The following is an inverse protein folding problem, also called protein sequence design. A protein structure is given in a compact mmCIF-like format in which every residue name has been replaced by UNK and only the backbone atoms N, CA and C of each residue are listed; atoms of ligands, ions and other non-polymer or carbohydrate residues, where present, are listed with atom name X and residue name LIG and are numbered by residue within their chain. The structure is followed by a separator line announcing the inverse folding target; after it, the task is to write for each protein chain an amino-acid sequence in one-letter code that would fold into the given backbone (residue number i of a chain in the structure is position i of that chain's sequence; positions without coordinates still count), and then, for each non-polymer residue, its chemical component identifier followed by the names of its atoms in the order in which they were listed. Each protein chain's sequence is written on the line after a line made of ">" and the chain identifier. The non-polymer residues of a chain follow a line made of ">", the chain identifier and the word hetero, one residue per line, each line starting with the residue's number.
data_IF_534788349909
#
_entry.id   IF_534788349909
#
_cell.length_a   1.000
_cell.length_b   1.000
_cell.length_c   1.000
_cell.angle_alpha   90.00
_cell.angle_beta   90.00
_cell.angle_gamma   90.00
#
_symmetry.space_group_name_H-M   'P 1'
#
loop_
_entity.id
_entity.type
_entity.pdbx_description
1 polymer ?
#
# COMPACT_ATOMS: atom_id res chain seq x y z
N UNK A 1 -91.27 23.75 -36.76
CA UNK A 1 -89.69 22.92 -37.85
C UNK A 1 -88.80 22.69 -36.78
N UNK A 2 -88.27 21.76 -35.63
CA UNK A 2 -87.65 21.66 -34.63
C UNK A 2 -86.45 22.04 -35.02
N UNK A 3 -85.73 23.15 -33.69
CA UNK A 3 -84.62 23.31 -33.60
C UNK A 3 -83.61 22.36 -32.51
N UNK A 4 -82.43 21.61 -33.30
CA UNK A 4 -81.95 20.56 -32.57
C UNK A 4 -80.50 21.38 -31.46
N UNK A 5 -80.92 21.11 -30.46
CA UNK A 5 -79.72 21.30 -29.41
C UNK A 5 -78.89 20.09 -28.83
N UNK A 6 -77.88 20.33 -29.72
CA UNK A 6 -77.22 18.51 -29.11
C UNK A 6 -76.42 19.12 -28.42
N UNK A 7 -76.47 18.17 -27.15
CA UNK A 7 -76.45 18.11 -25.73
C UNK A 7 -75.22 17.03 -26.32
N UNK A 8 -73.64 17.51 -26.30
CA UNK A 8 -72.46 16.41 -26.19
C UNK A 8 -72.10 16.70 -24.46
N UNK A 9 -72.88 15.69 -24.32
CA UNK A 9 -72.28 14.75 -22.77
C UNK A 9 -70.16 14.80 -22.97
N UNK A 10 -69.73 15.82 -22.26
CA UNK A 10 -68.42 15.43 -21.48
C UNK A 10 -68.18 14.36 -21.11
N UNK A 11 -67.33 12.99 -21.99
CA UNK A 11 -67.32 11.98 -21.17
C UNK A 11 -66.26 12.84 -19.90
N UNK A 12 -66.92 12.22 -18.60
CA UNK A 12 -65.81 12.59 -17.47
C UNK A 12 -64.72 11.61 -17.19
N UNK A 13 -64.66 10.43 -17.94
CA UNK A 13 -63.52 9.67 -17.77
C UNK A 13 -62.32 10.34 -18.44
N UNK A 14 -62.21 12.14 -19.09
CA UNK A 14 -61.20 12.79 -19.23
C UNK A 14 -60.11 13.62 -18.57
N UNK A 15 -61.10 13.15 -17.45
CA UNK A 15 -60.16 14.31 -15.83
C UNK A 15 -59.88 13.04 -15.19
N UNK A 16 -60.51 11.97 -15.07
CA UNK A 16 -59.57 10.32 -14.37
C UNK A 16 -58.13 10.01 -14.99
N UNK A 17 -58.29 10.24 -15.87
CA UNK A 17 -56.74 9.63 -16.65
C UNK A 17 -56.10 10.45 -16.97
N UNK A 18 -56.27 12.19 -16.72
CA UNK A 18 -54.78 12.92 -16.42
C UNK A 18 -54.53 13.33 -14.96
N UNK A 19 -55.95 12.64 -13.86
CA UNK A 19 -55.52 12.75 -12.48
C UNK A 19 -54.88 11.65 -12.21
N UNK A 20 -55.12 10.30 -12.77
CA UNK A 20 -54.21 9.04 -12.66
C UNK A 20 -52.67 9.27 -13.28
N UNK A 21 -52.32 9.82 -14.11
CA UNK A 21 -51.15 9.92 -14.85
C UNK A 21 -49.99 11.37 -13.50
N UNK A 22 -50.77 12.08 -13.45
CA UNK A 22 -50.63 13.11 -12.27
C UNK A 22 -50.19 12.26 -10.55
N UNK A 23 -51.04 11.67 -10.33
CA UNK A 23 -50.93 10.67 -9.19
C UNK A 23 -49.72 9.72 -9.51
N UNK A 24 -49.65 9.10 -10.43
CA UNK A 24 -48.06 8.00 -10.62
C UNK A 24 -47.16 9.17 -10.72
N UNK A 25 -47.19 10.07 -11.62
CA UNK A 25 -45.58 10.58 -11.38
C UNK A 25 -45.64 11.64 -10.14
N UNK A 26 -46.10 11.94 -9.41
CA UNK A 26 -45.90 12.64 -8.04
C UNK A 26 -45.57 11.21 -6.83
N UNK A 27 -46.56 10.49 -7.21
CA UNK A 27 -46.10 8.80 -6.69
C UNK A 27 -44.98 8.35 -6.84
N UNK A 28 -44.39 8.41 -8.21
CA UNK A 28 -42.85 8.02 -8.56
C UNK A 28 -41.97 9.41 -8.15
N UNK A 29 -41.64 10.14 -8.31
CA UNK A 29 -41.31 11.73 -7.67
C UNK A 29 -41.16 11.48 -6.25
N UNK A 30 -42.33 11.25 -5.64
CA UNK A 30 -42.21 10.75 -4.23
C UNK A 30 -41.44 9.67 -3.84
N UNK A 31 -41.27 8.76 -4.27
CA UNK A 31 -40.60 7.47 -3.84
C UNK A 31 -39.21 8.08 -4.67
N UNK A 32 -38.75 9.07 -5.61
CA UNK A 32 -37.24 9.47 -5.57
C UNK A 32 -36.67 10.35 -4.54
N UNK A 33 -37.52 11.20 -4.15
CA UNK A 33 -37.69 12.13 -2.48
C UNK A 33 -37.47 11.68 -1.45
N UNK A 34 -38.03 10.63 -1.19
CA UNK A 34 -38.10 9.69 0.21
C UNK A 34 -36.42 8.98 0.03
N UNK A 35 -36.16 8.58 -0.73
CA UNK A 35 -34.61 8.45 -0.66
C UNK A 35 -33.32 9.79 -0.50
N UNK A 36 -33.94 10.41 -1.01
CA UNK A 36 -32.76 11.72 -0.49
C UNK A 36 -33.54 13.10 0.76
N UNK A 37 -33.84 12.83 1.75
CA UNK A 37 -33.67 13.84 2.40
C UNK A 37 -34.87 14.47 3.58
N UNK A 38 -35.38 13.47 4.46
CA UNK A 38 -35.35 13.91 5.82
C UNK A 38 -36.29 12.75 6.84
N UNK A 39 -35.37 12.51 7.49
CA UNK A 39 -36.30 11.91 8.57
C UNK A 39 -35.34 12.36 10.18
N UNK A 40 -35.40 13.15 10.78
CA UNK A 40 -35.07 12.95 12.00
C UNK A 40 -36.34 12.96 13.07
N UNK A 41 -35.30 11.64 13.82
CA UNK A 41 -36.78 11.04 14.82
C UNK A 41 -36.16 9.30 14.98
N UNK A 42 -35.13 9.28 15.84
CA UNK A 42 -35.48 7.62 17.33
C UNK A 42 -36.04 6.86 16.26
N UNK A 43 -35.21 6.14 15.86
CA UNK A 43 -35.67 4.41 16.31
C UNK A 43 -33.79 3.82 16.21
N UNK A 44 -33.78 3.37 17.42
CA UNK A 44 -32.59 3.19 17.90
C UNK A 44 -31.65 1.89 17.05
N UNK A 45 -30.94 2.63 16.14
CA UNK A 45 -29.34 1.79 15.79
C UNK A 45 -28.39 2.54 15.51
N UNK A 46 -27.80 2.50 16.48
CA UNK A 46 -26.65 3.50 16.50
C UNK A 46 -25.60 3.04 15.61
N UNK A 47 -25.89 3.68 14.33
CA UNK A 47 -24.94 3.72 13.09
C UNK A 47 -23.70 4.37 13.59
N UNK A 48 -22.40 4.05 13.31
CA UNK A 48 -21.43 5.02 14.12
C UNK A 48 -21.63 5.65 12.73
N UNK A 49 -21.17 7.46 12.61
CA UNK A 49 -20.92 7.91 11.75
C UNK A 49 -19.41 7.70 11.53
N UNK A 50 -19.40 7.55 10.33
CA UNK A 50 -17.93 7.46 9.30
C UNK A 50 -17.28 8.68 9.78
N UNK A 51 -15.98 7.77 10.06
CA UNK A 51 -14.66 8.74 10.45
C UNK A 51 -14.96 9.99 9.13
N UNK A 52 -14.17 11.07 9.95
CA UNK A 52 -13.75 12.08 8.68
C UNK A 52 -12.69 11.87 8.15
N UNK A 53 -12.47 12.33 6.39
CA UNK A 53 -10.88 12.40 6.06
C UNK A 53 -10.01 12.86 7.00
N UNK A 54 -9.06 12.59 7.11
CA UNK A 54 -7.65 12.96 7.77
C UNK A 54 -7.21 14.14 6.98
N UNK A 55 -5.77 14.54 6.80
CA UNK A 55 -5.10 14.98 6.33
C UNK A 55 -4.26 14.20 4.87
N UNK A 56 -3.82 13.02 5.58
CA UNK A 56 -2.84 12.00 4.47
C UNK A 56 -4.14 10.96 3.63
N UNK A 57 -5.40 10.90 3.88
CA UNK A 57 -6.98 10.38 3.47
C UNK A 57 -6.79 11.42 2.16
N UNK A 58 -6.66 12.48 1.90
CA UNK A 58 -7.17 13.69 0.94
C UNK A 58 -6.12 13.59 0.15
N UNK A 59 -4.94 13.34 1.10
CA UNK A 59 -3.34 13.83 0.00
C UNK A 59 -3.36 12.44 -0.72
N UNK A 60 -3.54 11.02 -0.28
CA UNK A 60 -2.82 10.20 -0.95
C UNK A 60 -4.32 9.39 -1.94
N UNK A 61 -5.47 9.83 -1.33
CA UNK A 61 -7.11 9.29 -2.10
C UNK A 61 -7.52 10.38 -2.59
N UNK A 62 -7.65 10.71 -3.92
CA UNK A 62 -8.19 11.72 -4.87
C UNK A 62 -9.68 11.71 -4.61
N UNK A 63 -10.31 13.03 -4.68
CA UNK A 63 -11.73 13.04 -4.00
C UNK A 63 -13.21 12.49 -4.67
N UNK A 64 -12.45 11.74 -5.91
CA UNK A 64 -13.56 10.59 -6.89
C UNK A 64 -13.42 9.31 -5.65
N UNK A 65 -11.86 8.66 -5.54
CA UNK A 65 -12.04 7.73 -4.65
C UNK A 65 -12.35 7.61 -3.63
N UNK A 66 -12.09 8.47 -3.08
CA UNK A 66 -13.13 9.03 -1.43
C UNK A 66 -14.21 8.83 -1.48
N UNK A 67 -14.72 9.32 -2.44
CA UNK A 67 -16.34 9.21 -2.67
C UNK A 67 -16.91 7.84 -2.76
N UNK A 68 -16.21 7.01 -3.44
CA UNK A 68 -16.39 5.57 -3.71
C UNK A 68 -16.08 4.58 -2.70
N UNK A 69 -15.25 4.96 -1.83
CA UNK A 69 -14.74 4.28 -0.43
C UNK A 69 -16.14 4.44 0.73
N UNK A 70 -16.33 5.42 0.82
CA UNK A 70 -17.43 6.16 1.59
C UNK A 70 -18.79 5.59 1.04
N UNK A 71 -18.74 5.86 -0.06
CA UNK A 71 -19.74 4.91 -0.55
C UNK A 71 -20.16 3.33 -0.27
N UNK A 72 -19.14 2.98 -0.87
CA UNK A 72 -19.39 1.59 -0.44
C UNK A 72 -18.78 0.81 0.71
N UNK A 73 -18.36 1.56 1.37
CA UNK A 73 -17.96 1.39 3.23
C UNK A 73 -20.05 1.73 3.95
N UNK A 74 -20.44 2.64 3.27
CA UNK A 74 -22.15 3.21 3.75
C UNK A 74 -22.91 1.64 3.63
N UNK A 75 -22.54 1.27 2.22
CA UNK A 75 -23.52 0.43 1.65
C UNK A 75 -23.40 -1.08 2.37
N UNK A 76 -21.87 -1.64 2.49
CA UNK A 76 -21.42 -2.67 3.35
C UNK A 76 -21.46 -2.93 4.42
N UNK A 77 -21.73 -1.52 5.12
CA UNK A 77 -21.31 -1.44 7.07
C UNK A 77 -19.94 -1.87 7.28
N UNK A 78 -19.26 -1.20 6.93
CA UNK A 78 -17.51 -1.25 7.02
C UNK A 78 -16.99 -0.15 7.33
N UNK A 79 -16.20 0.27 7.71
CA UNK A 79 -15.31 1.23 7.84
C UNK A 79 -14.32 1.92 6.73
N UNK A 80 -14.28 2.51 6.29
CA UNK A 80 -14.07 3.54 5.10
C UNK A 80 -12.71 3.51 5.10
N UNK A 81 -12.39 3.68 6.43
CA UNK A 81 -11.10 3.90 6.38
C UNK A 81 -9.85 2.65 6.61
N UNK A 82 -10.58 1.42 6.46
CA UNK A 82 -10.30 -0.19 6.47
C UNK A 82 -10.09 -0.43 5.09
N UNK A 83 -11.39 -0.20 4.69
CA UNK A 83 -11.51 -0.76 3.02
C UNK A 83 -10.73 0.37 2.10
N UNK A 84 -10.24 1.43 1.98
CA UNK A 84 -9.29 2.24 1.66
C UNK A 84 -7.66 2.13 1.39
N UNK A 85 -7.43 1.46 2.81
CA UNK A 85 -6.53 1.11 3.22
C UNK A 85 -6.01 -0.06 2.75
N UNK A 86 -7.10 -1.26 2.42
CA UNK A 86 -6.78 -2.31 1.41
C UNK A 86 -6.70 -1.96 0.14
N UNK A 87 -7.29 -1.09 -0.35
CA UNK A 87 -7.22 -0.83 -1.59
C UNK A 87 -6.09 0.00 -2.17
N UNK A 88 -5.45 0.56 -1.34
CA UNK A 88 -4.38 1.45 -0.98
C UNK A 88 -2.78 0.00 -1.12
N UNK A 89 -2.91 -1.06 -0.47
CA UNK A 89 -2.09 -1.77 0.23
C UNK A 89 -2.45 -2.74 -1.07
N UNK A 90 -3.10 -3.04 -1.68
CA UNK A 90 -3.20 -3.87 -2.95
C UNK A 90 -2.69 -3.15 -3.99
N UNK A 91 -3.01 -2.19 -4.63
CA UNK A 91 -3.10 -1.51 -5.51
C UNK A 91 -2.82 0.06 -5.96
N UNK A 92 -2.20 0.94 -4.33
CA UNK A 92 -2.29 2.30 -4.72
C UNK A 92 -3.63 2.76 -5.18
N UNK A 93 -4.57 2.49 -4.97
CA UNK A 93 -6.25 2.65 -4.69
C UNK A 93 -6.53 2.74 -5.94
N UNK A 94 -5.98 1.87 -7.07
CA UNK A 94 -6.61 1.04 -8.11
C UNK A 94 -5.23 1.98 -9.52
N UNK A 95 -3.93 2.25 -9.36
CA UNK A 95 -3.09 2.34 -9.99
C UNK A 95 -2.77 0.96 -10.78
N UNK A 96 -3.46 0.20 -10.31
CA UNK A 96 -3.46 -1.50 -11.53
C UNK A 96 -4.74 -1.45 -11.46
N UNK A 97 -5.28 -1.96 -12.74
CA UNK A 97 -6.42 -2.00 -13.17
C UNK A 97 -6.90 -3.44 -14.09
N UNK A 98 -5.37 -4.35 -13.81
CA UNK A 98 -5.78 -5.37 -14.97
C UNK A 98 -5.85 -6.68 -13.98
N UNK A 99 -5.80 -7.92 -14.69
CA UNK A 99 -5.43 -9.14 -13.89
C UNK A 99 -4.39 -9.48 -14.13
N UNK A 100 -3.96 -10.30 -12.67
CA UNK A 100 -2.49 -10.19 -12.71
C UNK A 100 -2.47 -12.20 -12.88
N UNK A 101 -1.02 -12.32 -13.05
CA UNK A 101 -0.43 -13.66 -13.04
C UNK A 101 -1.31 -14.67 -12.32
N UNK A 102 -1.66 -14.50 -10.95
CA UNK A 102 -2.01 -15.12 -10.02
C UNK A 102 -3.30 -15.38 -9.89
N UNK A 103 -4.24 -14.09 -11.08
CA UNK A 103 -5.54 -14.26 -11.19
C UNK A 103 -6.49 -13.84 -9.99
N UNK A 104 -5.51 -12.23 -9.52
CA UNK A 104 -6.47 -11.69 -8.52
C UNK A 104 -7.08 -10.55 -9.91
N UNK A 105 -7.49 -9.27 -9.48
CA UNK A 105 -7.80 -8.29 -10.25
C UNK A 105 -7.88 -7.34 -9.91
N UNK A 106 -8.46 -5.91 -10.50
CA UNK A 106 -9.35 -4.87 -10.10
C UNK A 106 -8.48 -3.97 -9.12
N UNK A 107 -8.66 -3.50 -8.75
CA UNK A 107 -8.20 -1.90 -7.71
C UNK A 107 -8.25 -2.52 -6.31
N UNK A 108 -9.08 -3.53 -6.06
CA UNK A 108 -9.24 -4.58 -4.85
C UNK A 108 -8.28 -5.93 -4.64
N UNK A 109 -7.89 -6.42 -6.16
CA UNK A 109 -6.86 -7.58 -6.37
C UNK A 109 -7.81 -8.62 -5.72
N UNK A 110 -9.15 -8.79 -6.50
CA UNK A 110 -10.37 -9.75 -5.94
C UNK A 110 -10.19 -10.81 -6.86
N UNK A 111 -10.16 -12.04 -6.32
CA UNK A 111 -10.00 -13.37 -7.42
C UNK A 111 -11.12 -13.31 -8.56
N UNK A 112 -10.16 -13.55 -9.28
CA UNK A 112 -11.56 -13.66 -10.82
C UNK A 112 -11.37 -14.96 -11.59
N UNK A 113 -9.77 -15.34 -11.45
CA UNK A 113 -9.66 -16.46 -12.50
C UNK A 113 -9.92 -18.24 -11.37
N UNK A 114 -10.81 -19.12 -11.94
CA UNK A 114 -10.37 -20.65 -10.77
C UNK A 114 -9.24 -21.22 -11.56
N UNK A 115 -8.76 -21.69 -10.58
CA UNK A 115 -7.44 -22.67 -11.03
C UNK A 115 -6.30 -22.11 -10.68
N UNK A 116 -6.28 -20.64 -9.94
CA UNK A 116 -5.26 -19.71 -9.98
C UNK A 116 -4.98 -19.48 -9.01
N UNK A 117 -3.62 -18.95 -8.76
CA UNK A 117 -3.28 -18.75 -7.20
C UNK A 117 -4.14 -18.25 -5.96
N UNK A 118 -4.88 -16.89 -7.02
CA UNK A 118 -5.97 -16.38 -5.95
C UNK A 118 -7.67 -16.99 -5.80
N UNK A 119 -7.24 -18.28 -6.38
CA UNK A 119 -8.97 -19.44 -6.43
C UNK A 119 -8.43 -20.48 -6.67
N UNK A 120 -7.67 -21.38 -5.90
CA UNK A 120 -7.07 -22.76 -6.50
C UNK A 120 -7.98 -23.72 -6.63
N UNK A 121 -8.86 -23.64 -5.93
CA UNK A 121 -9.70 -24.42 -6.34
C UNK A 121 -10.87 -24.70 -7.36
N UNK A 122 -10.54 -24.95 -8.98
CA UNK A 122 -11.39 -24.74 -10.10
C UNK A 122 -13.18 -25.20 -10.51
N UNK A 123 -13.36 -26.23 -8.71
CA UNK A 123 -14.95 -26.38 -9.20
C UNK A 123 -15.52 -25.72 -8.33
N UNK A 124 -15.13 -23.94 -7.37
CA UNK A 124 -15.93 -23.49 -6.44
C UNK A 124 -15.99 -22.05 -7.61
N UNK A 125 -16.92 -21.39 -7.48
CA UNK A 125 -16.77 -20.03 -8.04
C UNK A 125 -15.97 -19.14 -7.45
N UNK A 126 -15.37 -18.03 -8.15
CA UNK A 126 -14.52 -17.21 -7.57
C UNK A 126 -15.36 -16.23 -6.75
N UNK A 127 -14.49 -15.51 -5.89
CA UNK A 127 -14.99 -14.35 -5.24
C UNK A 127 -15.70 -13.00 -5.91
N UNK A 128 -15.22 -12.59 -7.41
CA UNK A 128 -15.77 -11.69 -8.02
C UNK A 128 -16.78 -12.65 -8.96
N UNK A 129 -17.00 -13.80 -9.54
CA UNK A 129 -18.69 -14.39 -9.78
C UNK A 129 -19.48 -14.90 -8.61
N UNK A 130 -19.20 -14.45 -7.49
CA UNK A 130 -20.17 -14.88 -6.12
C UNK A 130 -20.40 -13.66 -5.99
N UNK A 131 -19.81 -12.19 -5.68
CA UNK A 131 -19.87 -11.23 -5.15
C UNK A 131 -19.84 -9.90 -5.91
N UNK A 132 -19.68 -10.06 -7.64
CA UNK A 132 -19.19 -8.60 -8.21
C UNK A 132 -20.76 -7.89 -8.05
N UNK A 133 -20.13 -6.47 -8.15
CA UNK A 133 -21.11 -5.53 -7.63
C UNK A 133 -21.15 -4.64 -9.07
N UNK A 134 -22.08 -3.97 -9.96
CA UNK A 134 -22.37 -3.43 -10.77
C UNK A 134 -22.53 -1.94 -10.01
N UNK A 135 -21.84 -1.15 -10.09
CA UNK A 135 -21.08 0.33 -8.80
C UNK A 135 -21.54 1.38 -9.94
N UNK A 136 -20.75 1.25 -10.62
CA UNK A 136 -21.35 2.72 -11.56
C UNK A 136 -22.49 2.40 -12.56
N UNK A 137 -23.13 1.64 -12.84
CA UNK A 137 -24.59 1.35 -13.09
C UNK A 137 -24.61 1.41 -14.47
N UNK A 138 -23.60 1.18 -14.98
CA UNK A 138 -23.58 0.53 -17.23
C UNK A 138 -24.60 -0.63 -17.32
N UNK A 139 -24.83 -1.45 -16.64
CA UNK A 139 -25.75 -2.77 -16.61
C UNK A 139 -24.54 -3.74 -16.41
N UNK A 140 -23.26 -4.12 -16.32
CA UNK A 140 -22.31 -4.70 -16.27
C UNK A 140 -21.21 -4.77 -15.27
N UNK A 141 -21.09 -5.38 -14.08
CA UNK A 141 -20.26 -6.07 -13.26
C UNK A 141 -18.65 -5.80 -13.80
N UNK A 142 -17.78 -4.89 -14.16
CA UNK A 142 -16.14 -4.93 -14.60
C UNK A 142 -15.32 -5.03 -13.50
N UNK A 143 -14.31 -6.08 -13.14
CA UNK A 143 -13.76 -6.28 -12.62
C UNK A 143 -12.46 -4.79 -12.46
N UNK A 144 -12.08 -4.56 -13.77
CA UNK A 144 -11.50 -3.74 -14.18
C UNK A 144 -12.15 -1.82 -13.88
N UNK A 145 -13.49 -1.86 -13.73
CA UNK A 145 -13.90 -0.70 -13.16
C UNK A 145 -13.54 -0.42 -11.73
N UNK A 146 -12.98 0.94 -11.17
CA UNK A 146 -12.91 1.28 -10.01
C UNK A 146 -14.11 0.95 -9.23
N UNK A 147 -15.13 1.66 -9.40
CA UNK A 147 -16.46 1.62 -8.68
C UNK A 147 -16.50 0.02 -8.18
N UNK A 148 -16.53 -1.07 -9.36
CA UNK A 148 -17.31 -2.26 -9.28
C UNK A 148 -16.14 -3.06 -8.22
N UNK A 149 -14.82 -2.81 -8.52
CA UNK A 149 -13.70 -3.41 -7.68
C UNK A 149 -14.22 -3.00 -6.46
N UNK A 150 -14.01 -1.61 -5.81
CA UNK A 150 -13.98 -1.08 -4.86
C UNK A 150 -15.13 -1.78 -4.31
N UNK A 151 -16.58 -1.73 -4.59
CA UNK A 151 -18.28 -2.09 -4.39
C UNK A 151 -17.91 -3.61 -3.78
N UNK A 152 -17.23 -4.16 -4.69
CA UNK A 152 -16.83 -5.87 -4.51
C UNK A 152 -16.29 -6.18 -3.29
N UNK A 153 -15.11 -5.43 -3.07
CA UNK A 153 -13.95 -5.79 -2.32
C UNK A 153 -14.67 -5.44 -0.81
N UNK A 154 -15.94 -4.33 -0.70
CA UNK A 154 -16.43 -3.63 0.45
C UNK A 154 -17.61 -4.66 0.45
N UNK A 155 -18.18 -5.83 -0.29
CA UNK A 155 -19.25 -6.59 0.10
C UNK A 155 -18.42 -7.83 0.54
N UNK A 156 -17.23 -8.08 0.18
CA UNK A 156 -16.66 -9.56 0.45
C UNK A 156 -16.78 -9.36 2.26
N UNK A 157 -16.00 -8.32 2.46
CA UNK A 157 -15.38 -8.00 4.16
C UNK A 157 -16.03 -9.06 4.99
N UNK A 158 -17.51 -8.52 4.79
CA UNK A 158 -18.17 -9.26 6.00
C UNK A 158 -17.84 -10.39 5.75
N UNK A 159 -18.93 -11.10 5.11
CA UNK A 159 -19.50 -12.10 4.89
C UNK A 159 -18.84 -13.00 4.72
N UNK A 160 -17.36 -12.62 3.91
CA UNK A 160 -15.96 -13.96 3.98
C UNK A 160 -15.08 -13.75 4.85
N UNK A 161 -14.68 -12.22 4.74
CA UNK A 161 -13.15 -12.04 5.62
C UNK A 161 -13.61 -11.54 6.98
N UNK A 162 -14.96 -11.91 7.52
CA UNK A 162 -15.24 -11.46 8.65
C UNK A 162 -15.29 -10.67 9.31
N UNK A 163 -14.83 -9.56 8.18
CA UNK A 163 -15.08 -7.44 9.25
C UNK A 163 -15.76 -7.84 9.79
N UNK A 164 -15.89 -6.96 10.97
CA UNK A 164 -16.96 -6.39 12.12
C UNK A 164 -17.50 -4.98 11.32
N UNK A 165 -18.73 -5.22 12.47
CA UNK A 165 -19.64 -3.59 11.47
C UNK A 165 -18.74 -2.34 11.49
N UNK A 166 -19.40 -1.38 11.03
CA UNK A 166 -18.66 0.13 11.34
C UNK A 166 -18.43 0.13 12.71
N UNK A 167 -17.00 0.85 13.11
CA UNK A 167 -16.95 1.17 14.50
C UNK A 167 -16.55 -0.66 15.53
N UNK A 168 -16.52 -1.42 14.49
CA UNK A 168 -15.51 -2.53 14.91
C UNK A 168 -14.35 -2.44 15.52
N UNK A 169 -13.64 -3.75 16.57
CA UNK A 169 -12.42 -3.12 17.23
C UNK A 169 -11.18 -2.93 16.14
N UNK A 170 -10.14 -2.36 16.55
CA UNK A 170 -8.98 -3.00 15.92
C UNK A 170 -8.61 -4.09 15.60
N UNK A 171 -8.65 -5.07 16.59
CA UNK A 171 -8.34 -6.74 16.11
C UNK A 171 -9.05 -6.79 15.32
N UNK A 172 -10.58 -6.97 15.74
CA UNK A 172 -11.28 -7.70 14.69
C UNK A 172 -11.04 -7.11 13.21
N UNK A 173 -11.04 -6.18 12.79
CA UNK A 173 -10.57 -5.97 11.66
C UNK A 173 -9.42 -6.18 11.24
N UNK A 174 -7.86 -6.19 12.09
CA UNK A 174 -6.99 -6.88 12.35
C UNK A 174 -7.02 -8.07 11.24
N UNK A 175 -7.70 -9.13 12.17
CA UNK A 175 -8.31 -10.16 11.91
C UNK A 175 -8.64 -10.68 10.46
N UNK A 176 -9.76 -9.52 10.05
CA UNK A 176 -10.27 -9.16 8.51
C UNK A 176 -9.26 -9.54 7.31
N UNK A 177 -8.30 -8.71 7.51
CA UNK A 177 -7.25 -7.96 6.65
C UNK A 177 -6.05 -9.25 6.56
N UNK A 178 -6.16 -9.66 7.65
CA UNK A 178 -5.10 -11.61 7.66
C UNK A 178 -5.83 -12.28 6.51
N UNK A 179 -7.03 -12.38 6.49
CA UNK A 179 -8.34 -13.52 6.03
C UNK A 179 -8.18 -13.28 4.85
N UNK A 180 -8.34 -11.61 4.40
CA UNK A 180 -8.06 -10.76 3.12
C UNK A 180 -7.00 -11.33 1.90
N UNK A 181 -5.83 -11.24 3.05
CA UNK A 181 -5.02 -11.77 2.09
C UNK A 181 -4.61 -13.09 1.88
N UNK A 182 -4.66 -14.17 3.20
CA UNK A 182 -5.25 -15.47 3.15
C UNK A 182 -4.29 -15.77 3.95
N UNK A 183 -3.36 -15.04 5.12
CA UNK A 183 -2.44 -15.42 5.72
C UNK A 183 -2.71 -15.03 7.07
N UNK A 184 -2.98 -15.85 8.32
CA UNK A 184 -3.11 -15.19 9.55
C UNK A 184 -1.86 -15.27 10.65
N UNK A 185 -1.45 -16.38 10.41
CA UNK A 185 -0.43 -17.27 11.03
C UNK A 185 0.86 -16.92 10.70
N UNK A 186 1.36 -16.79 9.63
CA UNK A 186 2.39 -16.45 9.19
C UNK A 186 3.16 -15.65 9.73
N UNK A 187 4.15 -15.55 10.55
CA UNK A 187 5.20 -14.75 11.28
C UNK A 187 5.92 -14.14 10.30
N UNK A 188 5.64 -13.74 9.30
CA UNK A 188 6.89 -13.48 7.97
C UNK A 188 5.96 -12.25 7.46
N UNK A 189 4.51 -12.14 7.02
CA UNK A 189 3.74 -11.26 6.45
C UNK A 189 3.18 -10.85 7.74
N UNK A 190 2.96 -9.10 7.73
CA UNK A 190 2.37 -8.32 8.40
C UNK A 190 1.21 -7.40 7.51
N UNK A 191 0.73 -7.99 6.62
CA UNK A 191 -0.11 -6.89 5.43
C UNK A 191 -1.40 -6.84 6.62
N UNK A 192 -1.96 -7.10 7.58
CA UNK A 192 -2.71 -6.71 8.57
C UNK A 192 -2.35 -5.86 9.06
N UNK A 193 -1.11 -5.36 9.45
CA UNK A 193 -0.22 -4.25 10.40
C UNK A 193 -0.39 -3.55 9.68
N UNK A 194 -0.03 -3.37 8.48
CA UNK A 194 0.00 -2.16 7.50
C UNK A 194 -1.46 -1.90 6.78
N UNK A 195 -2.27 -2.52 6.51
CA UNK A 195 -3.76 -2.41 6.32
C UNK A 195 -4.36 -1.48 7.38
N UNK A 196 -3.51 -1.68 8.65
CA UNK A 196 -4.33 -1.11 10.19
C UNK A 196 -3.89 -0.12 10.23
N UNK A 197 -2.64 0.09 10.15
CA UNK A 197 -1.81 1.29 10.62
C UNK A 197 -2.08 2.53 9.76
N UNK A 198 -2.77 2.12 8.03
CA UNK A 198 -3.13 2.80 7.42
C UNK A 198 -4.23 3.44 7.46
N UNK A 199 -5.06 2.35 8.18
CA UNK A 199 -5.99 3.04 8.17
C UNK A 199 -6.58 3.76 9.34
N UNK A 200 -5.46 3.47 10.58
CA UNK A 200 -5.71 4.49 11.72
C UNK A 200 -5.07 5.62 11.29
N UNK A 201 -4.19 6.05 9.78
CA UNK A 201 -3.56 7.30 9.55
C UNK A 201 -4.59 7.90 8.84
N UNK A 202 -5.73 7.46 8.05
CA UNK A 202 -6.84 7.67 7.23
C UNK A 202 -7.98 8.01 8.64
N UNK A 203 -8.07 7.74 9.61
CA UNK A 203 -9.16 8.25 10.72
C UNK A 203 -9.77 7.09 11.27
N UNK A 204 -9.15 5.78 11.20
CA UNK A 204 -9.99 4.37 12.24
C UNK A 204 -9.30 5.08 13.81
N UNK A 205 -10.71 4.77 14.34
CA UNK A 205 -10.34 5.06 15.63
C UNK A 205 -11.51 3.70 16.39
N UNK A 206 -11.56 2.46 16.02
CA UNK A 206 -11.77 1.33 16.92
C UNK A 206 -11.58 1.20 17.82
N UNK A 207 -12.07 0.29 18.90
CA UNK A 207 -11.50 -0.09 20.20
C UNK A 207 -10.34 -0.35 20.01
N UNK A 208 -9.13 0.02 20.50
CA UNK A 208 -7.83 -0.63 20.75
C UNK A 208 -6.88 -0.17 19.66
N UNK A 209 -7.42 0.97 18.54
CA UNK A 209 -6.57 1.66 17.81
C UNK A 209 -5.29 2.30 18.65
N UNK A 210 -4.27 2.38 17.84
CA UNK A 210 -3.54 3.35 18.38
C UNK A 210 -3.69 4.64 18.38
N UNK A 211 -3.15 5.91 18.47
CA UNK A 211 -3.26 7.18 18.31
C UNK A 211 -2.52 7.31 16.97
N UNK A 212 -3.48 7.67 15.65
CA UNK A 212 -2.74 8.75 14.43
C UNK A 212 -2.12 9.49 14.71
N UNK A 213 -0.77 8.82 14.00
CA UNK A 213 0.29 9.76 14.00
C UNK A 213 0.02 10.67 12.48
N UNK A 214 0.08 11.83 12.85
CA UNK A 214 -0.63 13.06 11.78
C UNK A 214 0.92 12.92 10.83
N UNK A 215 0.04 13.30 9.65
CA UNK A 215 1.32 12.44 8.52
C UNK A 215 1.51 14.06 7.45
N UNK A 216 2.84 14.13 7.66
CA UNK A 216 4.16 15.05 6.81
C UNK A 216 5.60 14.63 7.43
N UNK A 217 6.19 13.59 7.88
CA UNK A 217 7.46 13.48 8.15
C UNK A 217 6.51 12.47 9.46
N UNK A 218 7.15 11.47 10.00
CA UNK A 218 7.28 10.85 11.23
C UNK A 218 8.93 11.74 11.76
N UNK A 219 8.33 12.61 12.02
CA UNK A 219 9.82 13.01 12.93
C UNK A 219 9.70 12.42 14.07
N UNK A 220 11.38 11.97 14.73
CA UNK A 220 11.47 10.62 15.55
C UNK A 220 10.72 11.04 16.99
N UNK A 221 10.57 10.26 17.45
CA UNK A 221 9.89 10.41 19.46
C UNK A 221 10.91 11.07 19.86
N UNK A 222 11.19 12.37 19.73
CA UNK A 222 11.80 12.97 21.16
C UNK A 222 11.17 13.17 22.18
N UNK A 223 11.70 12.30 22.42
CA UNK A 223 11.77 11.37 24.30
C UNK A 223 13.32 11.79 24.33
N UNK A 224 13.90 12.79 24.95
CA UNK A 224 14.92 13.43 25.63
C UNK A 224 15.05 12.22 26.76
N UNK A 225 15.73 11.33 26.52
CA UNK A 225 16.07 10.32 27.64
C UNK A 225 17.44 10.85 28.52
N UNK A 226 17.44 11.67 29.56
CA UNK A 226 18.66 12.07 30.14
C UNK A 226 19.49 10.99 30.30
N UNK A 227 21.15 11.05 29.79
CA UNK A 227 21.92 9.98 30.77
C UNK A 227 21.88 8.58 30.59
N UNK A 228 22.03 8.20 29.46
CA UNK A 228 22.68 6.71 30.81
C UNK A 228 23.14 5.88 28.87
N UNK A 229 24.65 6.04 29.06
CA UNK A 229 25.42 4.33 28.49
C UNK A 229 24.92 2.98 28.54
N UNK A 230 24.76 2.29 27.56
CA UNK A 230 24.48 0.83 27.68
C UNK A 230 23.49 0.17 27.72
N UNK A 231 23.05 -0.19 26.37
CA UNK A 231 23.33 -1.56 25.92
C UNK A 231 23.25 -1.87 24.53
N UNK A 232 23.54 -2.84 23.53
CA UNK A 232 23.99 -2.68 22.11
C UNK A 232 22.80 -3.49 21.98
N UNK A 233 22.03 -2.46 20.89
CA UNK A 233 21.19 -3.98 19.59
C UNK A 233 22.20 -4.85 19.17
N UNK A 234 21.66 -5.97 19.20
CA UNK A 234 22.24 -6.88 18.69
C UNK A 234 22.90 -6.55 17.30
N UNK A 235 23.68 -6.36 16.75
CA UNK A 235 24.28 -5.64 15.53
C UNK A 235 24.13 -7.43 14.77
N UNK A 236 23.93 -6.97 13.29
CA UNK A 236 23.94 -7.91 12.17
C UNK A 236 25.12 -8.72 11.86
N UNK A 237 26.43 -8.40 12.79
CA UNK A 237 27.69 -9.26 13.04
C UNK A 237 28.63 -8.44 12.03
N UNK A 238 28.11 -6.85 11.34
CA UNK A 238 29.09 -6.23 10.75
C UNK A 238 29.66 -5.14 10.86
N UNK A 239 29.49 -4.85 12.73
CA UNK A 239 30.01 -3.51 13.67
C UNK A 239 29.24 -2.76 13.39
N UNK A 240 29.70 -1.24 14.19
CA UNK A 240 29.08 0.21 14.08
C UNK A 240 29.05 0.41 12.55
N UNK A 241 28.50 1.90 12.82
CA UNK A 241 28.42 2.87 11.71
C UNK A 241 29.16 3.95 12.65
N UNK A 242 29.99 4.79 11.12
CA UNK A 242 30.37 5.91 11.63
C UNK A 242 29.97 7.09 10.13
N UNK A 243 30.23 8.29 10.17
CA UNK A 243 29.79 8.97 9.46
C UNK A 243 31.03 9.60 9.32
N UNK A 244 31.52 10.18 7.45
CA UNK A 244 31.94 10.60 6.59
C UNK A 244 32.14 11.90 5.57
N UNK A 245 32.69 12.25 5.85
CA UNK A 245 32.27 13.46 4.87
C UNK A 245 33.14 13.77 3.35
N UNK A 246 34.24 13.01 3.16
CA UNK A 246 35.12 12.70 1.96
C UNK A 246 35.92 11.48 2.08
N UNK A 247 36.73 11.45 1.04
CA UNK A 247 36.59 12.33 -0.43
C UNK A 247 35.00 11.87 -1.57
N UNK A 248 34.24 12.80 -1.85
CA UNK A 248 32.73 12.51 -2.25
C UNK A 248 32.75 13.08 -4.24
N UNK A 249 32.63 11.54 -4.63
CA UNK A 249 33.19 11.12 -6.01
C UNK A 249 32.57 10.06 -6.47
N UNK A 250 32.26 10.18 -7.37
CA UNK A 250 32.18 8.60 -8.45
C UNK A 250 33.38 7.61 -8.01
N UNK A 251 33.03 6.55 -7.82
CA UNK A 251 34.45 5.10 -8.09
C UNK A 251 33.91 4.35 -8.61
N UNK A 252 34.58 3.58 -9.37
CA UNK A 252 34.27 2.47 -9.93
C UNK A 252 34.73 1.32 -9.04
N UNK A 253 33.89 0.25 -8.95
CA UNK A 253 33.83 -1.01 -8.61
C UNK A 253 34.24 -1.90 -9.37
N UNK A 254 35.40 -2.62 -8.25
CA UNK A 254 36.09 -3.76 -9.06
C UNK A 254 34.84 -4.75 -10.06
N UNK A 255 35.64 -4.91 -11.00
CA UNK A 255 35.36 -5.97 -12.16
C UNK A 255 34.84 -7.28 -11.66
N UNK A 256 35.56 -8.10 -10.64
CA UNK A 256 35.10 -9.35 -10.23
C UNK A 256 33.38 -9.44 -9.61
N UNK A 257 32.74 -8.30 -9.49
CA UNK A 257 32.03 -7.81 -8.00
C UNK A 257 30.92 -7.08 -9.11
N UNK A 258 31.19 -6.74 -10.36
CA UNK A 258 30.05 -5.85 -11.36
C UNK A 258 30.12 -6.72 -12.64
N UNK A 259 29.02 -7.33 -12.93
CA UNK A 259 28.73 -8.56 -14.26
C UNK A 259 28.68 -7.42 -15.25
N UNK A 260 29.42 -7.61 -16.93
CA UNK A 260 29.00 -6.57 -17.78
C UNK A 260 29.75 -5.13 -17.42
N UNK A 261 28.53 -4.20 -17.48
CA UNK A 261 29.23 -2.67 -17.62
C UNK A 261 29.91 -2.36 -16.04
N UNK A 262 30.84 -1.35 -15.68
CA UNK A 262 31.39 -1.24 -14.67
C UNK A 262 30.63 -0.24 -13.93
N UNK A 263 30.15 -0.62 -12.62
CA UNK A 263 29.22 0.07 -11.97
C UNK A 263 30.35 0.75 -10.97
N UNK A 264 29.79 2.08 -10.77
CA UNK A 264 30.20 3.07 -10.43
C UNK A 264 29.89 3.49 -8.66
N UNK A 265 29.87 3.92 -7.66
CA UNK A 265 29.35 4.56 -6.13
C UNK A 265 29.93 5.66 -5.90
N UNK A 266 29.44 5.67 -4.75
CA UNK A 266 30.26 7.76 -3.88
C UNK A 266 31.20 6.40 -3.52
N UNK A 267 32.75 7.19 -3.55
CA UNK A 267 33.83 6.38 -2.97
C UNK A 267 33.97 6.24 -1.90
N UNK A 268 33.04 6.69 -1.35
CA UNK A 268 33.20 6.87 0.57
C UNK A 268 32.09 4.92 0.82
N UNK A 269 31.56 4.55 0.00
CA UNK A 269 30.98 3.22 0.21
C UNK A 269 31.11 2.15 -0.45
N UNK A 270 32.10 2.39 -1.40
CA UNK A 270 32.81 1.36 -2.39
C UNK A 270 33.63 0.62 -0.98
N UNK A 271 34.26 0.66 -0.22
CA UNK A 271 34.62 -0.19 0.76
C UNK A 271 33.57 -0.97 1.47
N UNK A 272 32.67 -0.63 2.15
CA UNK A 272 31.69 -1.67 2.90
C UNK A 272 30.89 -2.45 1.24
N UNK A 273 30.98 -2.30 0.23
CA UNK A 273 29.93 -2.36 -1.16
C UNK A 273 31.01 -3.90 -1.31
N UNK A 274 32.17 -3.32 -1.73
CA UNK A 274 33.14 -4.27 -2.11
C UNK A 274 33.47 -5.76 -0.93
N UNK A 275 33.38 -5.29 0.75
CA UNK A 275 33.35 -6.44 1.59
C UNK A 275 31.90 -7.01 1.73
N UNK A 276 30.86 -6.36 1.40
CA UNK A 276 29.58 -7.31 1.68
C UNK A 276 29.42 -8.10 0.57
N UNK A 277 29.61 -7.53 -0.90
CA UNK A 277 29.42 -8.41 -2.13
C UNK A 277 31.04 -9.69 -1.82
N UNK A 278 32.10 -9.48 -1.54
CA UNK A 278 32.89 -10.65 -1.49
C UNK A 278 32.29 -11.65 -0.23
N UNK A 279 32.10 -10.91 1.02
CA UNK A 279 31.43 -11.58 1.91
C UNK A 279 30.30 -12.49 1.89
N UNK A 280 29.63 -12.05 1.16
CA UNK A 280 27.90 -12.73 0.95
C UNK A 280 28.20 -13.44 -0.33
N UNK A 281 28.96 -13.05 -1.42
CA UNK A 281 28.96 -13.47 -2.29
C UNK A 281 28.06 -12.80 -3.89
N UNK A 282 28.12 -11.56 -3.34
CA UNK A 282 26.71 -11.35 -4.16
C UNK A 282 28.07 -10.68 -5.50
N UNK A 283 26.94 -10.19 -6.74
CA UNK A 283 27.44 -9.18 -7.75
C UNK A 283 26.65 -7.92 -7.35
N UNK A 284 27.23 -6.92 -8.04
CA UNK A 284 26.85 -5.42 -7.97
C UNK A 284 25.57 -4.88 -9.43
N UNK A 285 24.51 -5.10 -9.33
CA UNK A 285 24.20 -5.07 -10.90
C UNK A 285 23.71 -3.22 -10.87
N UNK A 286 23.25 -2.68 -10.26
CA UNK A 286 23.04 -1.13 -10.23
C UNK A 286 23.89 -0.56 -8.59
N UNK A 287 24.51 1.11 -8.56
CA UNK A 287 25.04 1.40 -7.71
C UNK A 287 24.60 2.89 -7.95
N UNK A 288 25.20 3.59 -9.17
CA UNK A 288 24.63 5.06 -8.93
C UNK A 288 23.98 4.99 -10.53
N UNK A 289 22.92 5.34 -10.34
CA UNK A 289 21.64 5.40 -11.44
C UNK A 289 21.00 6.61 -10.92
N UNK A 290 20.76 7.23 -12.69
CA UNK A 290 20.01 8.20 -12.94
C UNK A 290 18.59 7.85 -13.56
N UNK A 291 18.31 6.41 -13.40
CA UNK A 291 17.25 5.94 -14.18
C UNK A 291 16.44 5.35 -12.74
N UNK A 292 17.36 5.94 -11.45
CA UNK A 292 16.07 5.48 -10.81
C UNK A 292 15.67 6.69 -9.69
N UNK A 293 14.60 6.43 -8.40
CA UNK A 293 13.96 7.60 -8.24
C UNK A 293 14.57 8.75 -7.65
N UNK A 294 14.39 10.02 -8.53
CA UNK A 294 15.48 10.80 -8.45
C UNK A 294 16.00 11.40 -6.93
N UNK A 295 14.92 11.34 -6.24
CA UNK A 295 15.45 11.85 -4.41
C UNK A 295 15.78 10.34 -4.25
N UNK A 296 15.91 9.78 -4.14
CA UNK A 296 16.53 8.44 -3.67
C UNK A 296 18.00 8.35 -3.84
N UNK A 297 18.59 6.95 -3.10
CA UNK A 297 20.10 7.36 -2.39
C UNK A 297 21.13 6.38 -4.08
N UNK A 298 20.25 6.01 -5.09
CA UNK A 298 21.11 6.03 -6.56
C UNK A 298 21.64 6.87 -7.39
N UNK A 299 21.04 7.78 -7.30
CA UNK A 299 21.62 9.40 -7.82
C UNK A 299 22.38 10.18 -6.89
N UNK A 300 22.62 9.55 -5.60
CA UNK A 300 23.56 10.50 -4.74
C UNK A 300 25.12 8.69 -4.90
N UNK A 301 24.98 8.07 -5.37
CA UNK A 301 25.78 6.77 -5.76
C UNK A 301 25.89 5.97 -4.26
N UNK A 302 24.57 6.37 -3.09
CA UNK A 302 25.01 5.55 -1.59
C UNK A 302 23.87 4.32 -1.46
N UNK A 303 23.58 3.83 -2.81
CA UNK A 303 22.76 2.71 -2.88
C UNK A 303 23.53 1.28 -3.71
N UNK A 304 23.03 0.16 -4.02
CA UNK A 304 23.18 -0.91 -4.76
C UNK A 304 21.93 -1.72 -4.57
N UNK A 305 21.96 -1.92 -6.09
CA UNK A 305 20.93 -3.26 -6.21
C UNK A 305 22.14 -4.09 -6.24
N UNK A 306 21.79 -5.58 -5.54
CA UNK A 306 22.58 -7.09 -5.91
C UNK A 306 22.01 -8.16 -6.03
N UNK A 307 22.76 -9.23 -6.63
CA UNK A 307 22.11 -10.26 -6.95
C UNK A 307 23.21 -11.54 -6.57
N UNK A 308 22.97 -12.82 -6.19
CA UNK A 308 23.71 -13.87 -5.90
C UNK A 308 24.64 -14.28 -7.38
N UNK A 309 25.64 -13.92 -7.25
CA UNK A 309 27.38 -14.33 -8.11
C UNK A 309 26.69 -15.59 -8.67
N UNK A 310 26.34 -17.05 -7.77
CA UNK A 310 26.48 -18.14 -8.00
C UNK A 310 24.39 -18.56 -8.19
N UNK A 311 23.84 -17.90 -8.25
CA UNK A 311 22.45 -18.22 -8.12
C UNK A 311 22.19 -18.61 -6.90
N UNK A 312 22.44 -18.51 -5.93
CA UNK A 312 22.45 -19.18 -4.30
C UNK A 312 21.70 -18.23 -3.69
N UNK A 313 20.76 -17.66 -3.53
CA UNK A 313 19.43 -16.93 -3.06
C UNK A 313 19.66 -17.32 -1.64
N UNK A 314 20.49 -18.20 -0.74
CA UNK A 314 20.48 -18.11 0.85
C UNK A 314 21.79 -17.36 0.95
N UNK A 315 22.91 -16.58 0.51
CA UNK A 315 23.57 -15.95 0.63
C UNK A 315 23.22 -14.53 0.76
N UNK A 316 22.13 -14.34 -0.25
CA UNK A 316 21.72 -13.00 -0.22
C UNK A 316 20.69 -12.80 1.12
N UNK A 317 20.20 -14.10 1.12
CA UNK A 317 19.19 -13.79 3.12
C UNK A 317 20.26 -13.73 3.82
N UNK A 318 21.30 -14.23 3.95
CA UNK A 318 22.36 -14.18 4.71
C UNK A 318 22.99 -12.81 5.04
N UNK A 319 22.94 -11.79 4.03
CA UNK A 319 23.21 -10.59 3.62
C UNK A 319 22.35 -9.77 4.31
N UNK A 320 20.82 -10.10 3.74
CA UNK A 320 19.50 -9.06 4.27
C UNK A 320 20.08 -9.54 5.59
N UNK A 321 19.91 -10.55 6.33
CA UNK A 321 19.92 -10.88 7.77
C UNK A 321 21.20 -9.81 8.38
N UNK A 322 22.23 -9.72 7.50
CA UNK A 322 23.53 -9.35 8.24
C UNK A 322 23.49 -7.48 8.42
N UNK A 323 22.74 -7.08 7.62
CA UNK A 323 22.18 -5.66 7.05
C UNK A 323 20.93 -5.54 8.01
N UNK A 324 20.37 -5.84 8.64
CA UNK A 324 19.02 -5.91 10.01
C UNK A 324 18.38 -6.38 9.47
N UNK A 325 18.12 -6.49 7.82
CA UNK A 325 16.82 -7.07 7.52
C UNK A 325 16.14 -8.43 8.20
N UNK A 326 14.81 -8.10 8.72
CA UNK A 326 14.16 -9.25 8.86
C UNK A 326 12.76 -8.94 8.18
N UNK A 327 11.97 -10.68 8.25
CA UNK A 327 10.32 -10.36 7.85
C UNK A 327 9.86 -9.86 8.40
N UNK A 328 9.88 -9.49 9.96
CA UNK A 328 8.31 -8.47 10.42
C UNK A 328 9.27 -7.37 10.12
N UNK A 329 9.92 -6.59 9.72
CA UNK A 329 10.60 -5.12 9.34
C UNK A 329 10.32 -4.66 7.99
N UNK A 330 10.47 -6.26 6.76
CA UNK A 330 10.88 -6.01 5.55
C UNK A 330 9.26 -5.61 4.67
N UNK A 331 8.58 -6.31 5.33
CA UNK A 331 6.74 -5.34 4.57
C UNK A 331 6.99 -4.04 4.92
N UNK A 332 7.20 -3.49 6.27
CA UNK A 332 7.01 -1.98 6.48
C UNK A 332 7.22 -0.91 5.11
N UNK A 333 8.49 -1.36 4.59
CA UNK A 333 8.84 -0.53 3.70
C UNK A 333 9.24 0.70 4.16
N UNK A 334 9.69 0.72 5.52
CA UNK A 334 9.80 2.41 6.09
C UNK A 334 10.99 2.21 6.98
N UNK A 335 11.85 3.68 7.38
CA UNK A 335 12.30 3.25 8.78
C UNK A 335 11.62 3.71 10.16
N UNK A 336 11.67 3.20 11.12
CA UNK A 336 13.04 2.01 11.00
C UNK A 336 11.51 0.65 11.29
N UNK A 337 11.99 0.01 10.81
CA UNK A 337 12.14 -1.42 11.37
C UNK A 337 12.95 -2.48 10.93
N UNK A 338 13.69 -2.41 9.50
CA UNK A 338 14.52 -3.02 8.98
C UNK A 338 15.84 -2.38 8.24
N UNK A 339 16.46 -1.53 8.64
CA UNK A 339 18.24 -1.61 8.52
C UNK A 339 19.22 -1.46 9.58
N UNK A 340 19.82 -2.36 10.08
CA UNK A 340 20.95 -2.12 11.01
C UNK A 340 21.69 -0.79 10.59
N UNK A 341 22.15 0.19 11.70
CA UNK A 341 23.29 1.04 10.92
C UNK A 341 24.58 0.56 10.53
N UNK A 342 25.33 0.97 9.02
CA UNK A 342 24.73 2.43 8.95
C UNK A 342 23.52 2.42 7.73
N UNK A 343 23.07 1.22 7.57
CA UNK A 343 22.19 1.41 6.28
C UNK A 343 20.76 2.21 6.90
N UNK A 344 20.06 2.66 5.49
CA UNK A 344 19.24 3.78 6.07
C UNK A 344 18.00 2.48 5.69
N UNK A 345 18.27 1.65 4.37
CA UNK A 345 16.79 0.31 3.96
C UNK A 345 17.59 -0.64 3.62
N UNK A 346 16.72 -1.71 4.04
CA UNK A 346 16.82 -2.63 2.77
C UNK A 346 15.82 -3.10 2.18
N UNK A 347 15.80 -3.63 0.98
CA UNK A 347 14.67 -4.05 0.08
C UNK A 347 14.94 -5.19 -0.38
N UNK A 348 14.54 -6.41 0.19
CA UNK A 348 14.42 -7.59 0.06
C UNK A 348 13.11 -8.53 -0.15
N UNK A 349 13.19 -9.89 0.35
CA UNK A 349 11.85 -10.55 0.15
C UNK A 349 10.85 -9.79 1.15
N UNK A 350 9.23 -9.71 0.33
CA UNK A 350 8.55 -8.82 1.54
C UNK A 350 8.01 -6.97 0.86
N UNK A 351 9.24 -6.50 0.46
CA UNK A 351 9.04 -5.57 -0.10
C UNK A 351 8.50 -5.49 -2.07
N UNK A 352 7.91 -4.84 -2.55
CA UNK A 352 7.79 -4.66 -3.56
C UNK A 352 8.58 -4.44 -4.96
N UNK A 353 8.84 -5.54 -5.81
CA UNK A 353 10.08 -5.38 -6.79
C UNK A 353 11.30 -5.99 -6.38
N UNK A 354 11.50 -6.47 -4.81
CA UNK A 354 12.82 -6.98 -4.17
C UNK A 354 12.61 -8.01 -3.80
N UNK A 355 14.09 -8.95 -3.73
CA UNK A 355 13.52 -9.93 -3.01
C UNK A 355 14.45 -11.18 -4.01
N UNK A 356 14.52 -12.89 -3.88
CA UNK A 356 15.22 -13.61 -4.25
C UNK A 356 13.33 -13.81 -5.87
N UNK A 357 13.58 -14.95 -6.09
CA UNK A 357 12.97 -15.23 -7.42
C UNK A 357 11.87 -16.11 -7.04
N UNK A 358 11.44 -16.01 -6.01
CA UNK A 358 9.64 -16.30 -5.51
C UNK A 358 9.14 -15.36 -4.71
N UNK A 359 9.85 -14.18 -4.69
CA UNK A 359 9.96 -12.92 -3.21
C UNK A 359 9.86 -11.52 -4.60
N UNK A 360 10.32 -11.87 -5.51
CA UNK A 360 10.18 -10.10 -5.89
C UNK A 360 8.91 -10.44 -6.99
N UNK A 361 7.94 -9.42 -6.65
CA UNK A 361 6.62 -9.08 -7.42
C UNK A 361 6.38 -8.11 -6.97
N UNK A 362 6.05 -7.66 -7.75
CA UNK A 362 6.88 -7.16 -9.60
C UNK A 362 8.34 -7.13 -10.01
N UNK A 363 8.41 -8.38 -10.50
CA UNK A 363 9.73 -8.43 -10.82
C UNK A 363 10.45 -7.15 -11.58
N UNK A 364 9.77 -5.93 -11.66
CA UNK A 364 10.59 -5.10 -12.66
C UNK A 364 12.01 -4.88 -13.34
N UNK A 365 13.21 -5.46 -13.27
CA UNK A 365 14.34 -5.57 -13.13
C UNK A 365 15.17 -6.93 -12.75
N UNK A 366 14.35 -7.74 -12.26
CA UNK A 366 14.96 -8.63 -12.06
C UNK A 366 14.94 -9.08 -10.87
N UNK A 367 15.24 -10.61 -9.82
CA UNK A 367 15.54 -10.56 -8.17
C UNK A 367 17.03 -9.91 -8.20
N UNK A 368 16.63 -8.72 -7.06
CA UNK A 368 17.70 -8.58 -6.46
C UNK A 368 17.40 -7.77 -4.55
N UNK A 369 18.82 -8.00 -3.76
CA UNK A 369 18.54 -7.05 -2.96
C UNK A 369 19.02 -5.73 -2.99
N UNK A 370 18.00 -4.29 -2.42
CA UNK A 370 18.51 -3.48 -2.17
C UNK A 370 18.90 -2.83 -1.23
N UNK A 371 20.11 -2.07 -1.17
CA UNK A 371 20.77 -1.73 0.49
C UNK A 371 21.02 -0.06 -0.03
N UNK A 372 20.40 0.86 0.82
CA UNK A 372 21.24 2.43 0.62
C UNK A 372 21.59 2.54 2.45
N UNK A 373 22.98 3.54 1.82
CA UNK A 373 23.31 3.97 3.38
C UNK A 373 22.97 5.27 3.51
N UNK A 374 22.56 5.19 4.85
CA UNK A 374 22.05 6.59 5.83
C UNK A 374 22.72 8.10 5.36
N UNK A 375 22.31 8.80 4.35
CA UNK A 375 23.12 10.36 4.08
C UNK A 375 22.61 11.50 4.26
N UNK A 376 22.99 12.43 4.36
CA UNK A 376 22.06 13.79 4.39
C UNK A 376 21.29 14.18 3.21
N UNK A 377 21.56 13.38 2.16
CA UNK A 377 20.19 13.62 1.01
C UNK A 377 19.52 12.58 1.10
N UNK A 378 19.42 12.20 2.12
CA UNK A 378 18.29 10.65 2.27
C UNK A 378 16.76 11.30 2.61
N UNK A 379 15.68 10.77 2.57
CA UNK A 379 14.42 10.88 2.46
C UNK A 379 14.19 11.36 4.03
N UNK A 380 13.62 12.84 4.27
CA UNK A 380 13.94 13.35 5.79
C UNK A 380 14.88 13.94 6.02
N UNK A 381 16.18 14.23 4.92
CA UNK A 381 17.26 14.96 5.51
C UNK A 381 17.03 15.92 4.62
N UNK A 382 17.85 17.18 5.52
CA UNK A 382 18.01 18.43 4.48
C UNK A 382 18.26 18.78 3.19
N UNK A 383 19.06 18.03 3.14
CA UNK A 383 19.36 17.99 1.46
C UNK A 383 18.67 17.05 0.68
N UNK A 384 17.81 16.46 0.91
CA UNK A 384 16.92 15.37 0.05
C UNK A 384 16.15 16.14 -0.94
N UNK A 385 16.35 16.31 -2.47
CA UNK A 385 15.89 16.71 -3.48
C UNK A 385 15.92 15.97 -4.70
N UNK A 386 15.11 16.13 -5.40
CA UNK A 386 15.46 15.55 -6.87
C UNK A 386 16.63 15.59 -7.82
N UNK A 387 17.42 14.79 -8.12
CA UNK A 387 18.91 14.73 -8.53
C UNK A 387 18.48 14.00 -10.06
N UNK A 388 18.65 14.86 -11.07
CA UNK A 388 19.07 14.28 -12.44
C UNK A 388 20.48 14.11 -12.88
N UNK A 389 21.54 14.52 -12.30
CA UNK A 389 22.72 14.68 -12.04
C UNK A 389 23.77 14.11 -11.15
N UNK A 390 24.64 13.78 -11.00
CA UNK A 390 25.17 13.39 -9.54
C UNK A 390 25.71 14.15 -8.82
N UNK A 391 25.07 14.42 -7.30
CA UNK A 391 25.60 15.38 -6.85
C UNK A 391 25.48 14.69 -5.18
N UNK A 392 26.68 14.48 -4.68
CA UNK A 392 27.25 13.76 -3.38
C UNK A 392 26.74 14.32 -2.21
N UNK A 393 26.16 13.35 -1.34
CA UNK A 393 25.92 13.72 -0.02
C UNK A 393 26.59 14.60 0.79
N UNK A 394 27.05 15.41 1.37
CA UNK A 394 27.74 16.21 2.03
C UNK A 394 28.39 15.25 3.21
N UNK A 395 27.22 14.52 3.56
CA UNK A 395 28.27 13.40 4.78
C UNK A 395 27.12 11.92 4.00
N UNK A 396 27.95 10.99 4.60
CA UNK A 396 27.28 9.33 4.29
C UNK A 396 27.86 8.92 5.75
N UNK A 397 27.15 7.85 6.01
CA UNK A 397 26.53 6.58 7.39
C UNK A 397 27.87 5.76 6.87
N UNK A 398 28.73 5.17 7.25
CA UNK A 398 29.58 3.88 6.52
C UNK A 398 29.90 2.92 7.53
N UNK A 399 30.29 1.55 7.26
CA UNK A 399 30.75 0.68 8.40
C UNK A 399 32.16 1.12 8.75
N UNK A 400 32.24 0.85 10.47
CA UNK A 400 33.40 1.60 11.34
C UNK A 400 34.60 0.96 10.76
N UNK A 401 34.36 -0.51 10.22
CA UNK A 401 35.45 -1.18 10.36
C UNK A 401 35.63 -2.01 11.80
N UNK A 402 36.17 -3.19 11.73
CA UNK A 402 37.06 -3.34 12.86
C UNK A 402 38.36 -2.73 13.08
N UNK A 403 38.43 -1.41 13.49
CA UNK A 403 39.96 -1.21 13.72
C UNK A 403 40.81 -2.16 13.67
N UNK A 404 42.33 -1.89 13.11
CA UNK A 404 42.80 -2.82 13.26
C UNK A 404 43.67 -2.26 14.43
N UNK A 405 43.62 -3.20 15.50
CA UNK A 405 44.39 -3.38 16.50
C UNK A 405 45.84 -3.68 16.35
#
# INVERSE_FOLDING_TARGET
>A
MAGGSNHRSRPVWALGVLAGLAFTVVALTGVFMAVLGADVGCVGGGGAAQAAPTKTAKQEISPRKLRLYRAAAKRFDVDWTFLAAIGYQECGNGTCAEINPSGCGGAMQIAVVRGSACSPDPSVPTLWERYGVDADGDGTASITSLADSIFTGARILRPVMGAPRTGGSFAAYREAACRYYGACDDGIVSYADEVMARAVQYGFHGAGSPKPSDPAGAVPATGSVPGGCGAPATSGGLGGARRVTGPARLKALPADITPGTPESCDSRIVADVIYLARRFGQVVTDCFGLGHTPDGEHPVGAAIDAAPKDGNWANTMRLARAVGWNPGCAASGVRPDCADPPFRFTGYNGYPSHGDPAHCVPCTGGPHIHISWQTSASPGMPENTSLYAYRPATWIEVLAGKGRR
#
